data_IF_567387676076
#
_entry.id   IF_567387676076
#
_cell.length_a   1.000
_cell.length_b   1.000
_cell.length_c   1.000
_cell.angle_alpha   90.00
_cell.angle_beta   90.00
_cell.angle_gamma   90.00
#
_symmetry.space_group_name_H-M   'P 1'
#
loop_
_entity.id
_entity.type
_entity.pdbx_description
1 polymer ?
#
# COMPACT_ATOMS: atom_id res chain seq x y z
N UNK A 1 9.57 -5.42 6.99
CA UNK A 1 8.89 -4.60 7.35
C UNK A 1 9.72 -3.38 8.41
N UNK A 2 9.99 -3.13 9.41
CA UNK A 2 10.70 -2.84 10.54
C UNK A 2 12.03 -1.54 9.60
N UNK A 3 12.67 -2.02 8.55
CA UNK A 3 13.16 -0.93 7.27
C UNK A 3 12.65 -0.12 6.81
N UNK A 4 11.34 -0.64 6.67
CA UNK A 4 10.44 0.51 5.71
C UNK A 4 9.78 1.38 6.82
N UNK A 5 9.69 0.62 7.49
CA UNK A 5 8.48 1.73 8.79
C UNK A 5 9.92 2.43 9.79
N UNK A 6 11.30 2.61 9.55
CA UNK A 6 11.94 3.37 9.84
C UNK A 6 12.60 4.11 8.96
N UNK A 7 11.86 4.27 7.30
CA UNK A 7 11.59 5.22 5.90
C UNK A 7 12.74 4.59 5.46
N UNK A 8 13.40 3.31 5.23
CA UNK A 8 13.53 3.01 4.16
C UNK A 8 12.95 3.11 2.78
N UNK A 9 13.56 2.74 1.44
CA UNK A 9 12.89 2.54 0.40
C UNK A 9 12.16 0.90 0.13
N UNK A 10 11.20 0.98 -0.39
CA UNK A 10 10.71 -0.42 -0.72
C UNK A 10 11.29 -1.29 -1.87
N UNK A 11 11.78 -2.13 -1.49
CA UNK A 11 12.46 -2.90 -2.49
C UNK A 11 11.55 -4.11 -3.11
N UNK A 12 11.94 -3.97 -4.37
CA UNK A 12 11.37 -5.04 -4.90
C UNK A 12 11.92 -6.39 -5.07
N UNK A 13 11.60 -6.89 -3.60
CA UNK A 13 11.24 -8.56 -3.00
C UNK A 13 10.54 -9.39 -3.52
N UNK A 14 10.81 -10.80 -4.32
CA UNK A 14 9.04 -11.38 -4.45
C UNK A 14 8.83 -11.61 -3.28
N UNK A 15 8.74 -12.00 -2.28
CA UNK A 15 8.62 -11.87 -0.83
C UNK A 15 7.71 -11.04 -0.32
N UNK A 16 8.27 -10.20 -0.14
CA UNK A 16 7.82 -9.00 0.26
C UNK A 16 6.30 -8.44 -0.70
N UNK A 17 6.88 -8.46 -2.03
CA UNK A 17 5.39 -8.54 -3.35
C UNK A 17 4.19 -9.17 -2.45
N UNK A 18 4.41 -10.90 -2.22
CA UNK A 18 3.32 -11.62 -2.00
C UNK A 18 3.33 -10.96 -0.56
N UNK A 19 4.13 -11.09 0.35
CA UNK A 19 3.49 -10.58 1.89
C UNK A 19 2.50 -9.51 1.51
N UNK A 20 3.07 -8.54 0.75
CA UNK A 20 2.00 -6.79 0.49
C UNK A 20 0.61 -7.52 0.53
N UNK A 21 0.69 -8.54 -0.38
CA UNK A 21 -0.52 -8.62 -1.08
C UNK A 21 -1.23 -9.41 0.04
N UNK A 22 -0.34 -10.01 0.38
CA UNK A 22 -1.81 -11.31 1.56
C UNK A 22 -1.88 -10.21 2.65
N UNK A 23 -1.28 -9.47 3.05
CA UNK A 23 -1.88 -8.41 4.08
C UNK A 23 -2.78 -7.97 3.87
N UNK A 24 -3.28 -7.50 2.40
CA UNK A 24 -3.85 -6.44 1.70
C UNK A 24 -5.24 -7.09 1.41
N UNK A 25 -5.04 -8.46 1.40
CA UNK A 25 -6.00 -9.22 1.05
C UNK A 25 -6.75 -9.74 2.40
N UNK A 26 -5.60 -9.95 3.40
CA UNK A 26 -6.51 -10.36 4.58
C UNK A 26 -7.32 -9.13 5.66
N UNK A 27 -6.98 -7.89 5.24
CA UNK A 27 -7.18 -6.75 5.80
C UNK A 27 -8.49 -6.11 5.37
N UNK A 28 -9.08 -7.02 3.73
CA UNK A 28 -9.98 -6.80 2.93
C UNK A 28 -10.10 -5.82 2.22
N UNK A 29 -8.96 -5.11 1.67
CA UNK A 29 -8.25 -4.11 1.29
C UNK A 29 -7.89 -4.21 -0.51
N UNK A 30 -7.64 -5.16 -0.70
CA UNK A 30 -7.48 -6.09 -1.87
C UNK A 30 -8.33 -7.12 -2.06
N UNK A 31 -8.79 -7.05 -3.94
CA UNK A 31 -9.39 -8.21 -4.06
C UNK A 31 -9.08 -8.69 -5.76
N UNK A 32 -8.81 -10.23 -5.85
CA UNK A 32 -8.33 -10.10 -7.48
C UNK A 32 -7.70 -9.21 -8.43
N UNK A 33 -6.22 -8.87 -7.46
CA UNK A 33 -5.42 -8.08 -8.47
C UNK A 33 -6.08 -6.06 -8.03
N UNK A 34 -7.36 -6.29 -7.42
CA UNK A 34 -7.70 -4.59 -7.64
C UNK A 34 -7.58 -4.32 -5.61
N UNK A 35 -7.18 -3.11 -5.73
CA UNK A 35 -7.22 -2.36 -4.42
C UNK A 35 -8.66 -1.89 -4.36
N UNK A 36 -9.55 -1.77 -3.44
CA UNK A 36 -10.36 -0.93 -2.81
C UNK A 36 -9.60 0.13 -1.73
N UNK A 37 -9.64 1.29 -2.61
CA UNK A 37 -9.33 2.74 -1.90
C UNK A 37 -10.50 3.04 -0.66
N UNK A 38 -11.41 2.84 -1.10
CA UNK A 38 -12.05 3.28 0.48
C UNK A 38 -12.25 2.29 1.71
N UNK A 39 -12.00 1.10 1.11
CA UNK A 39 -11.47 0.28 2.14
C UNK A 39 -10.26 0.28 2.97
N UNK A 40 -9.25 0.58 2.16
CA UNK A 40 -8.04 1.20 2.69
C UNK A 40 -7.94 2.88 3.88
N UNK A 41 -9.01 3.30 3.08
CA UNK A 41 -9.00 4.78 3.94
C UNK A 41 -10.08 4.70 5.04
N UNK A 42 -10.79 3.79 5.31
CA UNK A 42 -11.99 3.35 6.43
C UNK A 42 -11.02 2.50 7.53
N UNK A 43 -9.68 2.05 7.35
CA UNK A 43 -9.17 1.74 8.17
C UNK A 43 -7.93 2.20 8.30
N UNK A 44 -7.97 3.54 8.33
CA UNK A 44 -6.71 4.56 8.47
C UNK A 44 -7.52 5.33 9.73
N UNK A 45 -6.49 6.11 11.14
CA UNK A 45 -6.94 6.78 12.08
C UNK A 45 -7.20 8.08 11.11
N UNK A 46 -8.10 9.24 12.22
CA UNK A 46 -8.33 10.27 11.09
C UNK A 46 -7.54 10.79 10.41
N UNK A 47 -6.48 11.05 11.62
CA UNK A 47 -5.10 12.04 11.47
C UNK A 47 -4.15 11.61 10.18
N UNK A 48 -3.94 10.76 9.69
CA UNK A 48 -3.50 9.57 8.78
C UNK A 48 -4.76 10.14 7.75
N UNK A 49 -5.44 8.89 7.59
CA UNK A 49 -6.25 9.82 6.65
C UNK A 49 -6.45 11.06 5.75
N UNK A 50 -6.69 12.17 6.97
CA UNK A 50 -6.75 13.53 6.62
C UNK A 50 -5.52 13.51 5.35
N UNK A 51 -4.29 12.82 6.14
CA UNK A 51 -2.96 13.52 5.83
C UNK A 51 -2.93 12.58 4.39
N UNK A 52 -3.87 11.31 4.31
CA UNK A 52 -3.09 10.26 2.99
C UNK A 52 -4.05 10.33 1.78
N UNK A 53 -5.32 10.50 2.23
CA UNK A 53 -6.49 10.54 1.62
C UNK A 53 -6.10 10.99 0.19
N UNK A 54 -6.12 12.27 -0.52
CA UNK A 54 -5.67 12.16 -1.64
C UNK A 54 -4.84 11.80 -2.82
N UNK A 55 -3.39 11.32 -1.65
CA UNK A 55 -2.26 10.54 -2.33
C UNK A 55 -2.84 9.45 -2.58
N UNK A 56 -3.79 8.40 -1.53
CA UNK A 56 -4.09 7.21 -1.91
C UNK A 56 -4.82 7.34 -2.95
N UNK A 57 -6.10 7.96 -3.11
CA UNK A 57 -6.89 7.92 -4.31
C UNK A 57 -6.23 7.97 -5.46
N UNK A 58 -5.24 9.07 -5.24
CA UNK A 58 -4.65 9.56 -6.58
C UNK A 58 -3.34 8.50 -7.12
N UNK A 59 -3.57 7.61 -6.43
CA UNK A 59 -2.88 6.29 -6.85
C UNK A 59 -3.15 5.31 -6.95
N UNK A 60 -4.89 5.50 -6.34
CA UNK A 60 -5.33 4.10 -6.94
C UNK A 60 -4.79 2.39 -7.08
N UNK A 61 -5.34 1.89 -7.85
CA UNK A 61 -4.50 0.29 -7.98
C UNK A 61 -3.59 0.17 -8.84
N UNK A 62 -2.18 0.24 -8.82
CA UNK A 62 -1.04 0.49 -9.44
C UNK A 62 -0.70 -0.86 -10.14
N UNK A 63 -1.12 -1.32 -11.13
CA UNK A 63 -1.04 -2.54 -12.16
C UNK A 63 0.06 -3.33 -12.36
N UNK A 64 0.66 -4.40 -12.07
CA UNK A 64 1.88 -5.01 -12.18
C UNK A 64 1.35 -6.56 -13.02
N UNK A 65 2.72 -7.08 -13.00
CA UNK A 65 2.55 -8.42 -13.74
C UNK A 65 2.08 -9.73 -13.42
N UNK A 66 1.43 -9.45 -11.99
CA UNK A 66 0.76 -10.68 -11.01
C UNK A 66 -0.03 -9.28 -10.10
N UNK A 67 -0.46 -10.37 -8.84
CA UNK A 67 -1.31 -9.87 -7.98
C UNK A 67 -0.29 -9.02 -6.78
N UNK A 68 0.58 -9.84 -6.79
CA UNK A 68 1.74 -9.39 -5.73
C UNK A 68 2.44 -8.60 -6.29
N UNK A 69 2.94 -8.12 -7.74
CA UNK A 69 3.31 -7.24 -8.09
C UNK A 69 2.37 -5.88 -8.06
N UNK A 70 1.03 -5.81 -8.15
CA UNK A 70 -0.11 -5.06 -8.19
C UNK A 70 0.10 -4.45 -6.36
N UNK A 71 0.35 -5.32 -5.78
CA UNK A 71 -0.09 -4.94 -4.43
C UNK A 71 1.53 -4.09 -3.97
N UNK A 72 2.61 -4.39 -4.66
CA UNK A 72 4.04 -3.53 -4.02
C UNK A 72 3.62 -2.30 -4.99
N UNK A 73 3.36 -2.59 -6.61
CA UNK A 73 3.68 -1.09 -7.19
C UNK A 73 2.49 0.03 -6.14
N UNK A 74 1.67 -0.80 -5.87
CA UNK A 74 0.44 0.20 -4.98
C UNK A 74 1.17 1.21 -4.12
N UNK A 75 1.61 -0.34 -3.06
CA UNK A 75 2.14 0.81 -2.16
C UNK A 75 3.31 1.34 -2.04
N UNK A 76 4.24 1.37 -3.58
CA UNK A 76 5.33 2.18 -3.52
C UNK A 76 4.73 3.57 -4.34
N UNK A 77 3.44 3.55 -4.68
CA UNK A 77 3.39 4.58 -5.23
C UNK A 77 2.73 5.44 -4.02
N UNK A 78 1.94 4.57 -2.86
CA UNK A 78 1.78 5.41 -1.57
C UNK A 78 3.10 6.10 -0.94
N UNK A 79 3.86 5.09 -0.85
CA UNK A 79 5.31 5.64 -0.48
C UNK A 79 6.04 6.95 -0.73
N UNK A 80 6.25 6.73 -2.53
CA UNK A 80 6.57 8.40 -3.01
C UNK A 80 5.61 9.40 -2.84
N UNK A 81 4.09 9.39 -2.43
CA UNK A 81 3.50 10.01 -2.38
C UNK A 81 3.57 10.86 -1.33
N UNK A 82 3.61 10.00 -0.02
CA UNK A 82 3.64 10.61 1.19
C UNK A 82 4.84 9.63 2.01
N UNK A 83 6.16 9.66 1.62
CA UNK A 83 7.45 8.89 2.43
C UNK A 83 7.59 9.39 4.12
N UNK A 84 6.94 10.88 4.49
CA UNK A 84 7.20 10.83 5.53
C UNK A 84 5.94 10.40 6.58
N UNK A 85 4.45 9.85 5.74
CA UNK A 85 3.82 9.22 7.06
C UNK A 85 3.53 7.86 6.77
N UNK A 86 4.44 7.04 5.98
CA UNK A 86 4.34 6.20 4.98
C UNK A 86 4.33 5.35 6.06
N UNK A 87 3.83 3.77 6.34
CA UNK A 87 4.06 2.84 7.18
C UNK A 87 3.36 1.36 6.07
N UNK A 88 3.67 0.34 6.47
CA UNK A 88 3.59 -1.06 6.24
C UNK A 88 2.83 -1.58 7.27
N UNK A 89 1.86 -2.07 7.38
CA UNK A 89 1.13 -3.11 8.40
C UNK A 89 1.85 -4.72 7.81
#
# INVERSE_FOLDING_TARGET
VDKVNAGADLMPDPKLKCYLKCIMETAGMMTEGVVDVEAVLALLPDDMRAKNEQNLRGCGTQKGADHCDTAFLTQLCWQKANKADYFLI
#
